data_IF_285250229544
#
_entry.id   IF_285250229544
#
_cell.length_a   1.000
_cell.length_b   1.000
_cell.length_c   1.000
_cell.angle_alpha   90.00
_cell.angle_beta   90.00
_cell.angle_gamma   90.00
#
_symmetry.space_group_name_H-M   'P 1'
#
loop_
_entity.id
_entity.type
_entity.pdbx_description
1 polymer ?
#
# COMPACT_ATOMS: atom_id res chain seq x y z
N UNK A 1 -3.28 17.68 14.33
CA UNK A 1 -1.95 17.62 14.57
C UNK A 1 -1.69 19.01 14.95
N UNK A 2 -0.71 18.62 16.39
CA UNK A 2 -0.55 20.08 17.30
C UNK A 2 1.12 19.64 16.26
N UNK A 3 1.58 21.81 16.48
CA UNK A 3 2.86 21.92 16.04
C UNK A 3 4.09 21.56 16.37
N UNK A 4 3.82 20.32 17.58
CA UNK A 4 5.32 19.62 17.72
C UNK A 4 5.30 18.45 16.87
N UNK A 5 3.85 17.72 16.80
CA UNK A 5 3.69 16.64 15.50
C UNK A 5 4.21 17.08 14.27
N UNK A 6 4.22 18.62 14.49
CA UNK A 6 4.15 18.71 12.46
C UNK A 6 5.90 19.20 12.59
N UNK A 7 6.49 19.77 13.37
CA UNK A 7 7.93 19.77 13.91
C UNK A 7 8.89 18.55 13.46
N UNK A 8 8.00 17.47 13.66
CA UNK A 8 9.19 15.69 14.13
C UNK A 8 8.90 15.46 12.57
N UNK A 9 7.47 15.58 11.88
CA UNK A 9 7.57 14.87 10.71
C UNK A 9 8.81 16.25 9.45
N UNK A 10 8.67 17.22 9.45
CA UNK A 10 9.29 17.98 8.95
C UNK A 10 10.83 17.49 8.96
N UNK A 11 10.84 16.96 9.83
CA UNK A 11 13.18 16.75 10.55
C UNK A 11 12.87 15.21 9.84
N UNK A 12 11.95 14.38 10.30
CA UNK A 12 11.76 12.79 9.14
C UNK A 12 12.27 13.16 7.77
N UNK A 13 11.54 14.30 6.81
CA UNK A 13 11.76 14.67 5.67
C UNK A 13 12.44 14.19 4.83
N UNK A 14 13.44 14.84 5.55
CA UNK A 14 15.06 15.25 5.25
C UNK A 14 15.65 13.74 4.95
N UNK A 15 15.30 13.05 5.55
CA UNK A 15 15.74 11.28 5.76
C UNK A 15 15.35 10.40 5.06
N UNK A 16 14.36 9.76 5.84
CA UNK A 16 13.35 8.81 4.98
C UNK A 16 11.87 9.22 4.00
N UNK A 17 12.31 10.38 3.94
CA UNK A 17 10.92 10.86 2.10
C UNK A 17 11.58 11.87 1.74
N UNK A 18 12.86 11.34 1.53
CA UNK A 18 13.50 13.14 0.28
C UNK A 18 13.16 13.20 -0.98
N UNK A 19 11.98 11.98 -1.50
CA UNK A 19 11.65 12.50 -2.57
C UNK A 19 10.18 12.68 -2.64
N UNK A 20 9.65 13.10 -1.40
CA UNK A 20 8.02 13.48 -1.10
C UNK A 20 7.89 14.73 -0.55
N UNK A 21 6.90 15.48 -0.88
CA UNK A 21 6.73 16.87 -0.29
C UNK A 21 6.73 16.42 1.40
N UNK A 22 6.69 17.71 1.97
CA UNK A 22 6.66 18.07 3.30
C UNK A 22 5.28 17.64 3.39
N UNK A 23 3.82 18.33 2.44
CA UNK A 23 2.24 18.42 2.67
C UNK A 23 2.21 16.88 2.43
N UNK A 24 2.92 15.99 1.61
CA UNK A 24 2.21 14.26 1.65
C UNK A 24 2.64 13.48 2.04
N UNK A 25 3.55 13.93 3.04
CA UNK A 25 4.20 13.27 4.16
C UNK A 25 3.16 13.49 5.69
N UNK A 26 2.71 14.97 5.75
CA UNK A 26 2.21 14.98 6.84
C UNK A 26 0.60 14.96 6.68
N UNK A 27 0.06 14.60 5.31
CA UNK A 27 -1.47 14.07 5.17
C UNK A 27 -1.57 12.67 4.98
N UNK A 28 0.26 11.82 5.06
CA UNK A 28 0.20 10.22 5.33
C UNK A 28 0.08 10.05 7.00
N UNK A 29 1.00 11.00 7.84
CA UNK A 29 0.71 10.33 9.00
C UNK A 29 -0.77 11.00 9.80
N UNK A 30 -1.15 12.19 9.01
CA UNK A 30 -3.12 12.75 9.56
C UNK A 30 -3.80 11.78 9.32
N UNK A 31 -3.52 10.86 8.20
CA UNK A 31 -4.59 9.01 7.69
C UNK A 31 -4.39 8.57 9.20
N UNK A 32 -3.21 8.54 9.50
CA UNK A 32 -2.74 7.11 10.40
C UNK A 32 -2.84 7.23 11.79
N UNK A 33 -3.06 8.92 12.07
CA UNK A 33 -3.61 9.02 13.17
C UNK A 33 -5.16 8.98 13.78
N UNK A 34 -5.67 9.13 12.29
CA UNK A 34 -7.23 9.54 12.17
C UNK A 34 -7.85 7.69 12.41
N UNK A 35 -6.94 7.03 11.39
CA UNK A 35 -6.78 5.53 11.80
C UNK A 35 -6.96 5.24 13.47
N UNK A 36 -5.80 5.48 13.61
CA UNK A 36 -5.04 4.49 15.15
C UNK A 36 -4.49 5.76 15.87
N UNK A 37 -5.35 6.38 16.77
CA UNK A 37 -5.17 7.40 17.61
C UNK A 37 -3.45 7.21 18.11
N UNK A 38 -3.36 6.43 18.92
CA UNK A 38 -2.32 5.89 19.74
C UNK A 38 -0.71 6.14 19.25
N UNK A 39 -1.16 5.76 17.89
CA UNK A 39 0.45 6.23 17.10
C UNK A 39 0.62 7.82 16.61
N UNK A 40 -0.23 8.78 17.15
CA UNK A 40 0.11 10.07 16.92
C UNK A 40 1.05 10.34 18.57
N UNK A 41 0.70 9.45 19.95
CA UNK A 41 1.27 9.71 21.23
C UNK A 41 2.44 8.83 21.16
N UNK A 42 2.68 7.54 20.38
CA UNK A 42 3.95 7.46 20.22
C UNK A 42 4.61 8.20 18.88
N UNK A 43 4.52 8.56 18.41
CA UNK A 43 5.03 9.32 17.42
C UNK A 43 5.72 10.43 18.53
N UNK A 44 5.33 11.18 19.30
CA UNK A 44 5.36 12.36 20.08
C UNK A 44 6.87 11.59 21.46
N UNK A 45 6.52 10.41 21.69
CA UNK A 45 7.36 9.85 22.34
C UNK A 45 8.51 9.10 22.16
N UNK A 46 8.55 9.26 20.78
CA UNK A 46 9.75 8.99 19.66
C UNK A 46 11.11 10.04 20.38
N UNK A 47 12.43 9.38 20.71
CA UNK A 47 13.23 10.45 20.70
C UNK A 47 14.57 9.93 20.41
N UNK A 48 14.51 8.54 19.20
CA UNK A 48 15.20 7.77 18.66
C UNK A 48 14.89 7.62 17.17
N UNK A 49 15.85 7.04 16.29
CA UNK A 49 15.42 6.91 14.90
C UNK A 49 14.79 5.88 15.18
N UNK A 50 15.45 4.86 15.63
CA UNK A 50 14.45 3.48 16.00
C UNK A 50 13.31 3.58 16.53
N UNK A 51 12.73 4.28 16.84
CA UNK A 51 11.12 5.09 17.71
C UNK A 51 10.07 5.32 16.42
N UNK A 52 11.28 6.05 15.91
CA UNK A 52 10.72 6.77 14.46
C UNK A 52 10.17 5.74 13.31
N UNK A 53 11.22 4.59 13.44
CA UNK A 53 11.03 3.62 12.03
C UNK A 53 9.79 2.88 12.86
N UNK A 54 9.76 2.64 14.24
CA UNK A 54 8.49 1.63 14.65
C UNK A 54 7.29 2.28 14.60
N UNK A 55 6.76 3.38 14.82
CA UNK A 55 5.98 4.28 14.49
C UNK A 55 5.45 4.35 12.90
N UNK A 56 6.61 4.34 12.03
CA UNK A 56 6.37 4.16 10.72
C UNK A 56 5.95 3.31 10.27
N UNK A 57 6.15 1.66 10.81
CA UNK A 57 5.76 0.78 10.55
C UNK A 57 4.42 0.42 10.84
N UNK A 58 4.29 0.84 12.22
CA UNK A 58 2.57 0.98 12.64
C UNK A 58 1.73 1.70 11.99
N UNK A 59 1.89 2.74 11.34
CA UNK A 59 1.49 3.85 9.98
C UNK A 59 1.45 3.20 8.66
N UNK A 60 1.82 2.49 8.64
CA UNK A 60 1.43 2.26 6.82
C UNK A 60 1.03 1.04 6.98
N UNK A 61 -0.51 1.32 6.93
CA UNK A 61 -1.59 0.82 7.33
C UNK A 61 -1.87 -0.35 6.43
N UNK A 62 -2.39 -0.44 5.40
CA UNK A 62 -3.15 -0.95 4.20
C UNK A 62 -3.46 0.20 2.41
N UNK A 63 -2.76 0.02 1.48
CA UNK A 63 -3.85 -0.19 0.50
C UNK A 63 -4.49 -0.47 -0.13
N UNK A 64 -5.50 0.40 -0.57
CA UNK A 64 -6.89 -0.60 -0.72
C UNK A 64 -7.68 0.36 -2.23
N UNK A 65 -7.22 -0.30 -2.95
CA UNK A 65 -7.80 0.02 -4.45
C UNK A 65 -8.82 -0.69 -4.92
N UNK A 66 -9.93 -0.17 -5.53
CA UNK A 66 -10.87 -0.62 -5.89
C UNK A 66 -11.27 -0.16 -7.44
N UNK A 67 -11.78 -0.59 -8.50
CA UNK A 67 -11.89 -0.61 -9.68
C UNK A 67 -13.57 -0.30 -9.89
N UNK A 68 -14.60 -0.18 -9.06
CA UNK A 68 -15.77 -0.35 -9.38
C UNK A 68 -16.61 -0.70 -10.56
N UNK A 69 -16.44 0.70 -11.73
CA UNK A 69 -16.88 0.11 -13.33
C UNK A 69 -16.09 0.40 -13.87
N UNK A 70 -14.90 0.82 -13.68
CA UNK A 70 -13.94 1.69 -14.39
C UNK A 70 -12.33 0.86 -14.75
N UNK A 71 -11.72 1.65 -15.08
CA UNK A 71 -10.04 0.57 -14.89
C UNK A 71 -9.09 1.65 -14.11
N UNK A 72 -8.51 0.49 -13.46
CA UNK A 72 -7.23 0.72 -12.41
C UNK A 72 -5.97 0.34 -13.03
N UNK A 73 -5.23 1.08 -13.35
CA UNK A 73 -3.79 0.66 -13.99
C UNK A 73 -2.75 1.36 -13.52
N UNK A 74 -1.74 0.15 -12.89
CA UNK A 74 -0.44 0.33 -12.26
C UNK A 74 0.62 -0.48 -13.16
N UNK A 75 1.61 0.27 -13.61
CA UNK A 75 2.00 -0.05 -14.84
C UNK A 75 3.75 0.49 -14.17
N UNK A 76 4.61 -0.21 -14.22
CA UNK A 76 5.91 0.16 -14.28
C UNK A 76 6.36 0.20 -12.79
N UNK A 77 5.30 -0.04 -11.79
CA UNK A 77 5.16 0.68 -10.60
C UNK A 77 6.18 0.28 -9.64
N UNK A 78 6.63 1.00 -8.20
CA UNK A 78 7.13 -0.12 -6.98
C UNK A 78 5.81 0.00 -6.34
N UNK A 79 5.51 -0.42 -5.19
CA UNK A 79 4.37 -0.28 -4.49
C UNK A 79 4.60 -1.05 -2.84
N UNK A 80 4.99 -0.57 -2.04
CA UNK A 80 5.09 -0.87 -0.76
C UNK A 80 4.31 -0.43 0.37
N UNK A 81 3.78 -1.80 1.15
CA UNK A 81 2.33 -1.21 2.01
C UNK A 81 3.05 -2.17 3.04
N UNK A 82 3.45 -1.44 4.82
CA UNK A 82 3.58 -2.28 5.89
C UNK A 82 2.79 -3.17 6.32
N UNK A 83 1.33 -3.28 6.05
CA UNK A 83 0.52 -3.82 6.59
C UNK A 83 -0.33 -4.87 5.56
N UNK A 84 -0.74 -3.94 4.36
CA UNK A 84 -1.38 -4.73 2.73
C UNK A 84 -1.63 -4.32 2.05
N UNK A 85 -1.69 -4.67 1.35
CA UNK A 85 -2.29 -4.32 -0.30
C UNK A 85 -3.52 -5.37 -0.54
N UNK A 86 -4.83 -4.08 -1.14
CA UNK A 86 -6.03 -5.03 -1.77
C UNK A 86 -5.83 -4.03 -3.03
N UNK A 87 -5.83 -4.73 -3.84
CA UNK A 87 -6.96 -4.51 -5.21
C UNK A 87 -7.80 -5.21 -5.75
N UNK A 88 -8.89 -4.70 -5.58
CA UNK A 88 -10.34 -5.28 -5.94
C UNK A 88 -10.72 -4.55 -7.27
N UNK A 89 -11.20 -5.61 -8.03
CA UNK A 89 -11.40 -5.37 -9.59
C UNK A 89 -13.19 -4.75 -9.38
N UNK A 90 -13.79 -4.92 -8.36
CA UNK A 90 -15.81 -5.20 -8.13
C UNK A 90 -16.21 -5.66 -9.66
N UNK A 91 -16.51 -4.20 -10.48
CA UNK A 91 -17.70 -4.24 -12.09
C UNK A 91 -16.57 -4.30 -13.15
N UNK A 92 -15.36 -3.49 -12.35
CA UNK A 92 -14.48 -3.14 -13.51
C UNK A 92 -12.88 -3.88 -13.69
N UNK A 93 -12.19 -3.26 -14.19
CA UNK A 93 -10.84 -3.72 -14.60
C UNK A 93 -9.95 -3.22 -13.72
N UNK A 94 -8.49 -3.97 -13.65
CA UNK A 94 -7.77 -3.56 -12.53
C UNK A 94 -6.65 -4.33 -13.49
N UNK A 95 -5.68 -3.47 -14.07
CA UNK A 95 -4.52 -4.47 -14.64
C UNK A 95 -3.27 -3.74 -13.90
N UNK A 96 -2.68 -4.85 -13.47
CA UNK A 96 -0.84 -4.71 -13.04
C UNK A 96 -0.15 -4.87 -13.73
N UNK A 97 0.94 -4.14 -14.03
CA UNK A 97 1.80 -4.84 -15.35
C UNK A 97 3.45 -3.92 -14.84
N UNK A 98 4.32 -4.95 -14.92
CA UNK A 98 5.28 -4.86 -14.53
C UNK A 98 6.05 -4.15 -13.16
N UNK A 99 5.26 -4.49 -12.56
CA UNK A 99 4.81 -3.98 -11.05
C UNK A 99 5.98 -4.47 -10.41
N UNK A 100 6.14 -4.25 -9.07
CA UNK A 100 6.36 -4.38 -7.75
C UNK A 100 6.11 -4.54 -6.94
N UNK A 101 5.02 -5.38 -6.12
CA UNK A 101 4.29 -4.67 -5.32
C UNK A 101 4.45 -5.99 -4.03
N UNK A 102 5.15 -5.12 -2.69
CA UNK A 102 5.46 -5.62 -1.73
C UNK A 102 4.50 -5.27 -0.01
N UNK A 103 4.32 -6.31 0.39
CA UNK A 103 3.11 -6.18 1.85
C UNK A 103 3.15 -7.32 2.71
N UNK A 104 3.09 -7.24 3.87
CA UNK A 104 3.00 -8.33 4.48
C UNK A 104 1.25 -8.94 4.20
N UNK A 105 0.00 -8.47 3.51
CA UNK A 105 -0.94 -9.11 3.46
C UNK A 105 -1.68 -8.39 1.60
N UNK A 106 -1.15 -9.13 0.56
CA UNK A 106 -1.14 -8.94 -0.47
C UNK A 106 -2.28 -9.53 -0.93
N UNK A 107 -3.48 -8.71 -1.02
CA UNK A 107 -4.80 -9.33 -2.14
C UNK A 107 -4.73 -9.01 -2.91
N UNK A 108 -5.21 -9.33 -4.40
CA UNK A 108 -5.93 -9.35 -5.58
C UNK A 108 -6.74 -9.46 -6.06
N UNK A 109 -8.14 -9.51 -6.86
CA UNK A 109 -9.05 -9.67 -7.95
C UNK A 109 -10.19 -9.01 -7.43
N UNK A 110 -11.45 -10.09 -7.51
CA UNK A 110 -12.71 -9.65 -6.84
C UNK A 110 -13.00 -10.49 -5.80
N UNK A 111 -14.00 -9.71 -5.09
CA UNK A 111 -14.78 -9.67 -3.69
C UNK A 111 -15.98 -10.49 -4.18
N UNK A 112 -16.32 -10.89 -3.47
CA UNK A 112 -18.08 -11.95 -3.48
C UNK A 112 -18.99 -10.88 -4.38
N UNK A 113 -19.55 -11.08 -5.48
CA UNK A 113 -20.45 -10.33 -6.43
C UNK A 113 -19.74 -9.89 -7.51
N UNK A 114 -18.23 -9.72 -7.51
CA UNK A 114 -17.74 -9.00 -8.54
C UNK A 114 -17.82 -9.41 -9.74
N UNK A 115 -17.80 -8.91 -11.09
CA UNK A 115 -18.18 -9.08 -12.53
C UNK A 115 -17.05 -8.57 -13.14
N UNK A 116 -16.24 -7.69 -13.05
CA UNK A 116 -15.33 -7.19 -13.23
C UNK A 116 -13.73 -8.63 -13.26
N UNK A 117 -12.94 -7.78 -13.47
CA UNK A 117 -11.62 -8.69 -13.64
C UNK A 117 -10.22 -7.95 -13.49
N UNK A 118 -9.37 -8.43 -12.68
CA UNK A 118 -7.56 -8.11 -12.54
C UNK A 118 -7.05 -9.25 -13.62
N UNK A 119 -6.02 -8.44 -14.26
CA UNK A 119 -4.67 -9.12 -15.00
C UNK A 119 -3.80 -8.27 -14.74
N UNK A 120 -2.76 -9.03 -13.84
CA UNK A 120 -1.94 -9.20 -13.68
C UNK A 120 -0.38 -9.86 -14.89
N UNK A 121 0.50 -8.41 -15.34
CA UNK A 121 1.32 -9.42 -16.56
C UNK A 121 2.76 -8.49 -15.75
N UNK A 122 3.58 -9.45 -15.96
CA UNK A 122 5.20 -9.41 -15.72
C UNK A 122 5.59 -8.85 -14.57
N UNK A 123 4.92 -8.75 -13.51
CA UNK A 123 4.88 -8.34 -12.33
C UNK A 123 5.57 -9.29 -10.98
N UNK A 124 6.17 -8.77 -10.21
CA UNK A 124 6.43 -9.38 -8.71
C UNK A 124 5.82 -8.91 -7.66
N UNK A 125 4.83 -10.20 -7.18
CA UNK A 125 4.26 -9.84 -5.91
C UNK A 125 4.58 -10.37 -4.44
N UNK A 126 5.33 -9.36 -3.65
CA UNK A 126 5.70 -10.30 -2.51
C UNK A 126 5.33 -10.29 -1.06
N UNK A 127 4.76 -10.97 -0.42
CA UNK A 127 3.73 -11.04 0.85
C UNK A 127 4.35 -12.45 1.67
N UNK A 128 5.27 -11.73 2.73
CA UNK A 128 5.29 -12.78 4.02
C UNK A 128 5.49 -14.43 3.75
N UNK A 129 6.73 -14.24 2.79
CA UNK A 129 7.41 -15.41 2.65
C UNK A 129 6.78 -16.19 1.34
N UNK A 130 5.57 -15.31 0.66
CA UNK A 130 5.47 -15.65 -0.58
C UNK A 130 5.75 -14.95 -1.77
N UNK A 131 5.75 -15.37 -2.79
CA UNK A 131 6.43 -14.67 -3.96
C UNK A 131 5.75 -15.10 -4.86
N UNK A 132 5.20 -14.15 -5.91
CA UNK A 132 4.38 -14.84 -7.19
C UNK A 132 5.03 -13.74 -8.54
N UNK A 133 6.06 -14.27 -9.24
CA UNK A 133 7.03 -13.82 -9.82
C UNK A 133 6.62 -14.34 -11.21
N UNK A 134 6.02 -12.92 -12.33
CA UNK A 134 5.92 -13.54 -13.21
C UNK A 134 7.00 -12.53 -14.63
N UNK A 135 7.48 -13.42 -14.99
CA UNK A 135 7.96 -12.93 -16.10
C UNK A 135 7.94 -13.42 -18.40
N UNK A 136 8.31 -12.81 -19.11
CA UNK A 136 8.40 -13.01 -20.69
C UNK A 136 6.62 -12.84 -21.32
N UNK A 137 5.97 -12.26 -20.47
CA UNK A 137 4.99 -11.64 -21.36
C UNK A 137 3.58 -12.98 -20.52
N UNK A 138 4.30 -13.57 -19.29
CA UNK A 138 3.20 -14.32 -18.70
C UNK A 138 1.96 -13.01 -17.99
N UNK A 139 1.02 -14.24 -17.98
CA UNK A 139 -0.11 -13.56 -17.15
C UNK A 139 -0.93 -14.19 -16.17
N UNK A 140 -1.73 -13.57 -15.40
CA UNK A 140 -2.70 -14.01 -14.29
C UNK A 140 -4.11 -13.38 -14.69
N UNK A 141 -5.40 -13.62 -15.46
CA UNK A 141 -6.45 -13.28 -15.23
C UNK A 141 -7.32 -13.57 -13.83
N UNK A 142 -7.98 -12.79 -13.36
CA UNK A 142 -9.19 -13.33 -12.47
C UNK A 142 -10.05 -12.54 -13.08
N UNK A 143 -11.51 -12.97 -12.56
CA UNK A 143 -12.66 -13.01 -13.26
C UNK A 143 -13.70 -12.94 -12.08
N UNK A 144 -14.68 -12.32 -12.05
CA UNK A 144 -15.59 -12.49 -11.00
C UNK A 144 -14.97 -12.72 -9.68
N UNK A 145 -15.91 -13.18 -8.57
CA UNK A 145 -15.51 -13.63 -7.52
C UNK A 145 -14.02 -14.02 -6.95
N UNK A 146 -13.10 -14.40 -8.13
CA UNK A 146 -11.99 -15.07 -8.24
C UNK A 146 -10.79 -13.92 -7.62
N UNK A 147 -9.91 -14.39 -6.55
CA UNK A 147 -9.20 -14.05 -5.74
C UNK A 147 -7.68 -14.45 -5.52
N UNK A 148 -6.38 -13.52 -5.49
CA UNK A 148 -5.43 -14.08 -5.26
C UNK A 148 -5.39 -13.45 -3.63
N UNK A 149 -4.91 -14.25 -2.50
CA UNK A 149 -4.76 -13.39 -1.28
C UNK A 149 -3.21 -14.43 -0.91
N UNK A 150 -2.05 -13.58 -0.35
CA UNK A 150 -0.84 -13.74 0.41
C UNK A 150 -0.98 -13.11 1.86
N UNK A 151 -0.41 -13.89 2.38
CA UNK A 151 -0.53 -13.64 4.10
C UNK A 151 0.26 -14.37 4.56
#
# INVERSE_FOLDING_TARGET
MDPITIGIIGSLATSYFANFTTPTIENFFLKAFNAKSELENELKLATTPQDFEKVFNDTVGVIDACASTGDLEIDDAFLEAIKGIRFDHQHGTVSISKSTLKSDILVTGGSQGSTGETIITDSEMNSKGTQIKMSGGASIRMTGGASIKQS
#
